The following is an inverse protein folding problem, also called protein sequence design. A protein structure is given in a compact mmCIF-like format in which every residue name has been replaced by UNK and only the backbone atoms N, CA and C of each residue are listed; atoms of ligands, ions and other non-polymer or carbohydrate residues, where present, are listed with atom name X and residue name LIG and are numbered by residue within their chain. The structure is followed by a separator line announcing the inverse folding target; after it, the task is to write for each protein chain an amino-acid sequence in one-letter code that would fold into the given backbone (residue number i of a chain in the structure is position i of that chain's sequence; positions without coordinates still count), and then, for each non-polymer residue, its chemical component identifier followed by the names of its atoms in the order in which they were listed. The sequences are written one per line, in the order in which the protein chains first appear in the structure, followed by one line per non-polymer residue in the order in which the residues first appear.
data_IF_578942038440
#
_entry.id   IF_578942038440
#
_cell.length_a   1.000
_cell.length_b   1.000
_cell.length_c   1.000
_cell.angle_alpha   90.00
_cell.angle_beta   90.00
_cell.angle_gamma   90.00
#
_symmetry.space_group_name_H-M   'P 1'
#
loop_
_entity.id
_entity.type
_entity.pdbx_description
1 polymer ?
#
# COMPACT_ATOMS: atom_id res chain seq x y z
N UNK A 1 -27.97 12.84 -24.83
CA UNK A 1 -27.46 14.45 -24.66
C UNK A 1 -25.80 14.48 -24.84
N UNK A 2 -25.76 15.55 -25.75
CA UNK A 2 -24.42 15.75 -26.63
C UNK A 2 -23.42 16.32 -25.48
N UNK A 3 -22.41 16.22 -25.32
CA UNK A 3 -21.86 17.19 -23.93
C UNK A 3 -20.91 17.78 -24.56
N UNK A 4 -20.93 19.11 -23.60
CA UNK A 4 -20.23 20.44 -24.24
C UNK A 4 -17.94 20.14 -24.46
N UNK A 5 -17.52 21.06 -25.09
CA UNK A 5 -16.41 20.76 -25.05
C UNK A 5 -15.36 20.64 -23.84
N UNK A 6 -15.98 21.33 -23.24
CA UNK A 6 -15.24 21.37 -21.52
C UNK A 6 -15.39 20.16 -20.91
N UNK A 7 -16.46 19.42 -21.00
CA UNK A 7 -16.92 18.19 -20.42
C UNK A 7 -16.44 17.25 -20.63
N UNK A 8 -15.99 16.91 -22.24
CA UNK A 8 -14.69 15.80 -23.25
C UNK A 8 -13.15 15.99 -22.76
N UNK A 9 -13.01 17.35 -22.38
CA UNK A 9 -11.17 17.69 -21.61
C UNK A 9 -11.48 17.11 -20.16
N UNK A 10 -12.72 17.44 -18.88
CA UNK A 10 -12.58 16.64 -18.09
C UNK A 10 -12.78 15.37 -18.44
N UNK A 11 -13.41 14.41 -18.78
CA UNK A 11 -13.26 12.83 -19.06
C UNK A 11 -12.36 12.25 -19.74
N UNK A 12 -11.58 13.40 -20.94
CA UNK A 12 -9.90 12.58 -20.80
C UNK A 12 -8.87 12.71 -20.24
N UNK A 13 -9.18 13.45 -19.19
CA UNK A 13 -7.81 13.75 -18.00
C UNK A 13 -8.22 12.62 -16.93
N UNK A 14 -9.27 12.92 -16.78
CA UNK A 14 -9.82 11.51 -15.73
C UNK A 14 -9.44 9.87 -16.13
N UNK A 15 -9.87 9.23 -17.23
CA UNK A 15 -9.55 8.30 -17.64
C UNK A 15 -7.94 8.11 -17.53
N UNK A 16 -6.99 8.90 -17.72
CA UNK A 16 -5.34 9.04 -17.87
C UNK A 16 -5.26 8.43 -16.59
N UNK A 17 -5.97 9.03 -15.33
CA UNK A 17 -5.28 8.55 -13.98
C UNK A 17 -6.11 7.38 -13.62
N UNK A 18 -7.13 6.81 -13.87
CA UNK A 18 -7.28 5.77 -13.63
C UNK A 18 -6.88 4.60 -14.64
N UNK A 19 -6.65 4.51 -15.41
CA UNK A 19 -5.39 4.14 -16.06
C UNK A 19 -4.16 3.60 -15.57
N UNK A 20 -3.98 5.03 -14.88
CA UNK A 20 -2.52 4.73 -14.12
C UNK A 20 -2.41 4.15 -12.92
N UNK A 21 -3.75 4.29 -12.26
CA UNK A 21 -4.14 3.38 -11.09
C UNK A 21 -4.05 1.48 -11.28
N UNK A 22 -4.71 1.63 -12.52
CA UNK A 22 -5.08 0.23 -12.71
C UNK A 22 -3.64 -0.35 -13.66
N UNK A 23 -2.98 0.27 -13.73
CA UNK A 23 -1.49 0.13 -14.38
C UNK A 23 -0.30 -0.60 -13.61
N UNK A 24 -0.67 0.31 -12.15
CA UNK A 24 0.25 0.32 -11.24
C UNK A 24 -0.63 -1.10 -10.35
N UNK A 25 -1.63 -0.97 -10.27
CA UNK A 25 -2.50 -2.70 -9.53
C UNK A 25 -1.64 -3.70 -10.80
N UNK A 26 -2.08 -3.81 -11.77
CA UNK A 26 -2.09 -4.89 -12.77
C UNK A 26 -0.29 -5.28 -12.48
N UNK A 27 1.20 -4.17 -12.64
CA UNK A 27 2.35 -4.48 -12.14
C UNK A 27 2.32 -5.40 -10.41
N UNK A 28 1.33 -4.87 -9.85
CA UNK A 28 1.21 -5.25 -8.48
C UNK A 28 1.24 -6.40 -8.21
N UNK A 29 -0.23 -7.16 -9.42
CA UNK A 29 -0.42 -8.65 -9.37
C UNK A 29 0.73 -9.28 -10.07
N UNK A 30 0.81 -8.83 -11.21
CA UNK A 30 1.52 -9.63 -12.27
C UNK A 30 3.04 -9.89 -11.39
N UNK A 31 3.69 -8.75 -10.40
CA UNK A 31 4.81 -9.34 -9.88
C UNK A 31 4.64 -10.89 -9.02
N UNK A 32 3.10 -11.34 -8.66
CA UNK A 32 3.03 -12.77 -7.58
C UNK A 32 2.43 -13.61 -8.70
N UNK A 33 2.89 -13.45 -9.95
CA UNK A 33 2.45 -14.91 -10.53
C UNK A 33 0.91 -14.95 -10.88
N UNK A 34 0.15 -14.41 -10.77
CA UNK A 34 -1.12 -14.10 -10.60
C UNK A 34 -1.75 -13.62 -12.27
N UNK A 35 -2.46 -14.54 -13.29
CA UNK A 35 -2.58 -14.31 -14.57
C UNK A 35 -3.73 -13.21 -14.31
N UNK A 36 -4.06 -12.43 -14.75
CA UNK A 36 -5.02 -11.13 -14.75
C UNK A 36 -5.41 -11.01 -16.36
N UNK A 37 -6.39 -12.15 -16.50
CA UNK A 37 -7.25 -11.69 -18.30
C UNK A 37 -7.96 -10.33 -17.87
N UNK A 38 -7.80 -9.32 -18.39
CA UNK A 38 -8.58 -8.22 -18.34
C UNK A 38 -9.32 -8.04 -19.75
N UNK A 39 -10.64 -8.52 -19.91
CA UNK A 39 -11.31 -8.76 -21.37
C UNK A 39 -11.10 -7.21 -22.05
N UNK A 40 -10.08 -7.26 -22.96
CA UNK A 40 -9.90 -5.87 -23.68
C UNK A 40 -10.94 -5.98 -24.51
N UNK A 41 -12.01 -5.71 -24.33
CA UNK A 41 -13.17 -5.26 -25.08
C UNK A 41 -14.12 -3.94 -24.96
N UNK A 42 -13.95 -2.94 -25.09
CA UNK A 42 -14.70 -1.86 -24.40
C UNK A 42 -14.83 -1.21 -23.32
N UNK A 43 -14.22 -0.26 -22.69
CA UNK A 43 -14.63 -0.05 -21.20
C UNK A 43 -15.42 -0.30 -20.39
N UNK A 44 -15.77 -1.02 -19.69
CA UNK A 44 -16.76 -1.31 -19.11
C UNK A 44 -15.57 -1.88 -17.46
N UNK A 45 -15.68 -0.95 -16.42
CA UNK A 45 -14.73 -0.99 -15.11
C UNK A 45 -15.63 -2.71 -14.87
N UNK A 46 -14.70 -3.66 -14.19
CA UNK A 46 -14.53 -4.83 -14.02
C UNK A 46 -13.76 -5.09 -12.55
N UNK A 47 -14.96 -4.84 -11.41
CA UNK A 47 -14.43 -4.66 -10.35
C UNK A 47 -13.34 -6.13 -9.71
N UNK A 48 -12.20 -5.56 -8.55
CA UNK A 48 -11.68 -6.45 -7.76
C UNK A 48 -12.60 -7.87 -7.00
N UNK A 49 -12.21 -8.68 -7.44
CA UNK A 49 -13.11 -10.12 -6.61
C UNK A 49 -12.51 -10.36 -5.44
N UNK A 50 -13.65 -10.40 -4.27
CA UNK A 50 -12.69 -10.67 -3.04
C UNK A 50 -13.70 -11.92 -1.97
N UNK A 51 -13.49 -12.73 -2.05
CA UNK A 51 -14.20 -14.35 -1.98
C UNK A 51 -13.72 -14.67 -0.21
N UNK A 52 -14.69 -14.29 0.76
CA UNK A 52 -15.41 -14.83 1.96
C UNK A 52 -15.29 -16.18 2.38
N UNK A 53 -14.87 -16.70 3.31
CA UNK A 53 -15.06 -18.27 3.91
C UNK A 53 -16.16 -18.59 3.84
N UNK A 54 -17.46 -17.87 3.52
CA UNK A 54 -19.13 -18.44 3.22
C UNK A 54 -19.65 -18.27 1.97
N UNK A 55 -18.63 -18.19 0.56
CA UNK A 55 -18.53 -18.05 -0.89
C UNK A 55 -19.36 -16.78 -1.27
N UNK A 56 -19.32 -15.89 -0.13
CA UNK A 56 -19.68 -14.23 -1.26
C UNK A 56 -18.27 -13.40 -1.54
N UNK A 57 -18.77 -13.73 -2.74
CA UNK A 57 -17.54 -12.71 -3.70
C UNK A 57 -18.05 -11.23 -3.48
N UNK A 58 -17.31 -10.41 -3.35
CA UNK A 58 -17.33 -8.99 -3.33
C UNK A 58 -16.57 -8.08 -4.19
N UNK A 59 -17.39 -7.47 -4.70
CA UNK A 59 -16.70 -6.30 -6.15
C UNK A 59 -16.43 -4.99 -5.51
N UNK A 60 -15.25 -4.35 -5.64
CA UNK A 60 -15.57 -3.16 -5.21
C UNK A 60 -15.29 -2.08 -6.43
N UNK A 61 -15.62 -0.94 -6.64
CA UNK A 61 -15.68 -0.15 -7.58
C UNK A 61 -15.81 1.32 -6.90
N UNK A 62 -14.48 2.49 -7.29
CA UNK A 62 -14.62 3.57 -7.04
C UNK A 62 -15.44 4.46 -7.55
N UNK A 63 -16.03 5.30 -6.74
CA UNK A 63 -17.78 6.45 -7.31
C UNK A 63 -16.57 7.68 -6.84
N UNK A 64 -17.72 8.51 -7.95
CA UNK A 64 -17.15 9.93 -8.35
C UNK A 64 -17.55 10.93 -6.81
N UNK A 65 -17.92 10.56 -6.25
CA UNK A 65 -18.50 11.27 -5.11
C UNK A 65 -17.72 11.23 -3.81
N UNK A 66 -16.72 12.00 -3.14
CA UNK A 66 -16.38 12.23 -2.06
C UNK A 66 -16.92 11.25 -1.33
N UNK A 67 -17.88 10.83 -0.93
CA UNK A 67 -18.63 9.94 -0.01
C UNK A 67 -19.26 9.05 -0.11
N UNK A 68 -18.95 8.42 -1.25
CA UNK A 68 -19.73 6.45 -1.78
C UNK A 68 -18.32 5.81 -1.68
N UNK A 69 -18.62 5.12 -1.45
CA UNK A 69 -17.70 3.42 -1.36
C UNK A 69 -19.16 2.71 -2.11
N UNK A 70 -19.23 1.89 -2.95
CA UNK A 70 -19.71 1.14 -3.72
C UNK A 70 -19.66 -0.14 -3.13
N UNK A 71 -20.31 -1.04 -2.44
CA UNK A 71 -20.24 -1.93 -2.03
C UNK A 71 -21.74 -3.26 -2.71
N UNK A 72 -20.98 -3.48 -3.64
CA UNK A 72 -22.39 -4.66 -4.75
C UNK A 72 -22.53 -6.07 -3.93
N UNK A 73 -23.24 -6.27 -2.77
CA UNK A 73 -23.70 -7.45 -3.09
C UNK A 73 -24.23 -8.22 -4.01
N UNK A 74 -23.92 -9.02 -5.02
CA UNK A 74 -24.57 -9.81 -6.02
C UNK A 74 -24.93 -11.35 -5.01
N UNK A 75 -26.49 -11.39 -5.01
CA UNK A 75 -27.34 -12.74 -4.44
C UNK A 75 -27.75 -13.33 -5.96
N UNK A 76 -27.01 -14.83 -5.99
CA UNK A 76 -27.21 -15.56 -7.39
C UNK A 76 -28.47 -16.12 -6.56
N UNK A 77 -29.95 -15.39 -7.38
CA UNK A 77 -31.17 -16.44 -7.56
C UNK A 77 -31.53 -16.98 -8.87
N UNK A 78 -31.93 -17.91 -9.18
CA UNK A 78 -32.06 -18.87 -10.28
C UNK A 78 -33.25 -18.05 -11.18
N UNK A 79 -32.39 -17.72 -12.54
CA UNK A 79 -32.98 -17.41 -13.54
C UNK A 79 -32.57 -15.99 -14.33
N UNK A 80 -31.38 -15.67 -15.04
CA UNK A 80 -30.66 -14.83 -15.38
C UNK A 80 -31.11 -13.30 -15.62
N UNK A 81 -31.43 -13.09 -14.41
CA UNK A 81 -31.58 -11.51 -14.13
C UNK A 81 -30.37 -11.14 -13.18
N UNK A 82 -29.54 -10.50 -13.48
CA UNK A 82 -28.33 -9.60 -12.54
C UNK A 82 -29.54 -8.66 -11.85
N UNK A 83 -30.05 -9.04 -10.40
CA UNK A 83 -30.45 -7.99 -9.82
C UNK A 83 -29.68 -6.89 -8.83
N UNK A 84 -28.55 -6.07 -10.00
CA UNK A 84 -27.50 -5.30 -9.22
C UNK A 84 -28.72 -4.73 -7.85
N UNK A 85 -28.99 -4.98 -6.91
CA UNK A 85 -29.42 -4.09 -5.57
C UNK A 85 -28.03 -3.67 -5.27
N UNK A 86 -28.23 -2.34 -5.67
CA UNK A 86 -26.98 -1.38 -5.50
C UNK A 86 -27.53 -0.96 -3.78
N UNK A 87 -26.75 -1.67 -2.60
CA UNK A 87 -26.92 -1.17 -1.66
C UNK A 87 -25.63 0.36 -1.81
N UNK A 88 -26.30 1.59 -1.77
CA UNK A 88 -25.25 2.93 -1.48
C UNK A 88 -25.01 2.78 -0.49
N UNK A 89 -23.59 2.58 -0.11
CA UNK A 89 -22.96 2.59 1.28
C UNK A 89 -22.12 3.93 0.79
N UNK A 90 -22.86 4.74 2.04
CA UNK A 90 -22.42 6.22 2.32
C UNK A 90 -21.73 6.34 4.04
N UNK A 91 -20.63 6.93 3.76
CA UNK A 91 -19.49 7.10 5.20
C UNK A 91 -21.06 7.31 6.13
N UNK A 92 -21.91 7.76 6.48
CA UNK A 92 -22.88 7.96 7.28
C UNK A 92 -23.75 6.44 7.40
N UNK A 93 -23.11 5.44 7.02
CA UNK A 93 -23.96 3.87 7.35
C UNK A 93 -23.02 4.03 8.47
N UNK A 94 -21.68 4.33 8.45
CA UNK A 94 -20.70 3.72 9.78
C UNK A 94 -20.71 4.65 11.13
N UNK A 95 -20.32 4.17 12.29
CA UNK A 95 -20.28 4.89 12.95
C UNK A 95 -19.23 6.11 13.00
N UNK A 96 -19.62 7.41 13.85
CA UNK A 96 -18.51 8.89 13.56
C UNK A 96 -17.25 8.45 13.26
N UNK A 97 -16.60 7.48 14.68
CA UNK A 97 -15.27 7.30 14.70
C UNK A 97 -14.91 6.28 13.86
N UNK A 98 -15.42 5.72 12.91
CA UNK A 98 -15.34 4.51 11.82
C UNK A 98 -14.46 4.92 10.91
N UNK A 99 -13.09 4.73 11.04
CA UNK A 99 -11.66 5.05 10.10
C UNK A 99 -11.97 4.26 8.89
N UNK A 100 -11.26 4.96 7.85
CA UNK A 100 -11.24 4.63 6.67
C UNK A 100 -9.92 4.46 6.71
N UNK A 101 -8.91 3.64 5.77
CA UNK A 101 -7.67 4.11 5.32
C UNK A 101 -7.38 2.81 3.99
N UNK A 102 -6.24 3.53 3.56
CA UNK A 102 -5.45 2.59 2.74
C UNK A 102 -4.22 1.94 3.45
N UNK A 103 -3.58 1.26 2.83
CA UNK A 103 -2.38 0.61 3.28
C UNK A 103 -1.35 -0.09 2.47
N UNK A 104 0.24 0.01 2.69
CA UNK A 104 1.25 -0.24 1.86
C UNK A 104 2.04 -0.47 2.31
N UNK A 105 3.47 -1.16 1.58
CA UNK A 105 4.44 -1.38 2.45
C UNK A 105 5.71 -1.02 2.07
N UNK A 106 6.85 -0.62 2.49
CA UNK A 106 7.90 0.30 2.37
C UNK A 106 8.70 -0.50 0.55
N UNK A 107 8.89 -1.76 1.06
CA UNK A 107 9.71 -2.39 -0.19
C UNK A 107 8.81 -2.59 -1.68
N UNK A 108 7.20 -2.51 -1.38
CA UNK A 108 6.49 -2.03 -2.81
C UNK A 108 6.48 -1.44 -3.08
N UNK A 109 6.65 0.10 -2.39
CA UNK A 109 6.16 1.24 -3.30
C UNK A 109 7.16 2.29 -3.18
N UNK A 110 8.04 2.29 -2.02
CA UNK A 110 9.20 3.31 -1.85
C UNK A 110 10.01 3.62 -2.89
N UNK A 111 10.68 2.62 -3.53
CA UNK A 111 11.66 2.46 -4.63
C UNK A 111 13.05 3.27 -3.77
N UNK A 112 13.45 3.63 -4.45
CA UNK A 112 14.92 4.39 -4.35
C UNK A 112 15.46 3.60 -3.38
N UNK A 113 15.90 1.96 -4.00
CA UNK A 113 16.70 1.33 -2.88
C UNK A 113 18.81 1.06 -2.72
N UNK A 114 18.75 2.04 -3.75
CA UNK A 114 20.17 2.26 -3.09
C UNK A 114 20.62 3.70 -3.40
N UNK A 115 19.86 4.04 -2.98
CA UNK A 115 19.59 5.92 -2.28
C UNK A 115 20.07 5.98 -0.53
N UNK A 116 20.76 7.39 -0.33
CA UNK A 116 20.72 7.72 0.55
C UNK A 116 20.81 7.18 2.01
N UNK A 117 22.00 6.12 1.39
CA UNK A 117 22.31 4.94 2.78
C UNK A 117 21.31 4.22 2.82
N UNK A 118 20.16 3.50 2.34
CA UNK A 118 19.80 2.40 2.51
C UNK A 118 20.66 1.48 1.85
N UNK A 119 20.35 0.33 2.88
CA UNK A 119 21.44 -0.96 1.99
C UNK A 119 20.51 -1.87 1.84
N UNK A 120 20.69 -3.60 1.35
CA UNK A 120 19.71 -3.81 0.75
C UNK A 120 18.62 -4.79 1.66
N UNK A 121 17.24 -4.92 1.69
CA UNK A 121 16.61 -5.89 2.52
C UNK A 121 17.14 -7.26 1.90
N UNK A 122 16.62 -8.35 2.40
CA UNK A 122 16.05 -9.63 2.07
C UNK A 122 15.27 -9.52 0.34
N UNK A 123 14.42 -8.69 0.38
CA UNK A 123 13.72 -8.79 -1.23
C UNK A 123 14.41 -8.18 -2.30
N UNK A 124 15.58 -7.23 -2.06
CA UNK A 124 16.71 -6.60 -2.71
C UNK A 124 16.95 -7.95 -3.05
N UNK A 125 17.67 -8.67 -2.32
CA UNK A 125 18.48 -9.75 -2.75
C UNK A 125 17.65 -10.83 -3.38
N UNK A 126 16.60 -11.15 -3.07
CA UNK A 126 16.07 -12.19 -3.70
C UNK A 126 15.65 -11.72 -4.82
N UNK A 127 14.70 -10.49 -5.69
CA UNK A 127 14.55 -10.22 -6.71
C UNK A 127 15.82 -9.53 -7.63
N UNK A 128 16.41 -9.25 -7.26
CA UNK A 128 17.93 -9.31 -8.29
C UNK A 128 18.41 -10.56 -8.59
N UNK A 129 18.08 -11.81 -8.07
CA UNK A 129 18.71 -13.27 -8.11
C UNK A 129 17.38 -13.43 -9.31
N UNK A 130 16.77 -13.17 -9.88
CA UNK A 130 15.96 -12.83 -10.80
C UNK A 130 14.61 -14.44 -9.94
N UNK A 131 14.07 -14.41 -9.00
CA UNK A 131 13.54 -15.32 -8.61
C UNK A 131 11.90 -14.88 -8.30
N UNK A 132 11.78 -13.91 -9.52
CA UNK A 132 10.12 -13.54 -9.67
C UNK A 132 9.83 -14.00 -10.80
N UNK A 133 8.47 -14.09 -11.20
CA UNK A 133 8.38 -14.74 -12.44
C UNK A 133 8.54 -14.05 -13.71
N UNK A 134 8.44 -12.49 -13.58
CA UNK A 134 8.50 -11.32 -14.72
C UNK A 134 10.17 -10.93 -14.42
N UNK A 135 10.65 -11.52 -13.57
CA UNK A 135 12.23 -10.82 -13.47
C UNK A 135 12.56 -9.45 -12.90
N UNK A 136 10.80 -8.51 -12.46
CA UNK A 136 10.74 -7.17 -12.17
C UNK A 136 11.27 -7.48 -10.38
N UNK A 137 11.57 -6.16 -9.72
CA UNK A 137 11.99 -5.16 -9.12
C UNK A 137 11.52 -4.33 -8.43
N UNK A 138 11.72 -3.91 -7.66
CA UNK A 138 11.20 -2.95 -6.45
C UNK A 138 12.36 -1.17 -6.47
N UNK A 139 13.38 -1.84 -7.31
CA UNK A 139 14.07 -0.92 -7.47
C UNK A 139 13.42 0.60 -7.52
N UNK A 140 12.38 0.76 -8.16
CA UNK A 140 12.27 2.26 -8.35
C UNK A 140 10.84 2.39 -7.83
N UNK A 141 10.28 1.15 -7.51
CA UNK A 141 8.32 0.66 -7.12
C UNK A 141 7.31 2.27 -7.55
N UNK A 142 7.48 2.94 -6.69
CA UNK A 142 6.21 3.60 -7.19
C UNK A 142 6.20 4.48 -6.74
N UNK A 143 7.53 4.98 -6.63
CA UNK A 143 8.16 6.34 -6.47
C UNK A 143 8.13 6.92 -4.98
N UNK A 144 7.22 6.35 -4.00
CA UNK A 144 6.72 7.11 -2.85
C UNK A 144 7.85 7.87 -2.25
N UNK A 145 9.01 7.38 -2.66
CA UNK A 145 10.28 7.98 -1.11
C UNK A 145 10.90 9.21 -1.92
N UNK A 146 10.83 9.82 -3.13
CA UNK A 146 10.47 11.03 -3.59
C UNK A 146 9.43 11.52 -4.01
N UNK A 147 7.96 10.95 -4.44
CA UNK A 147 6.79 11.79 -4.35
C UNK A 147 5.62 11.27 -3.38
N UNK A 148 6.48 11.43 -2.12
CA UNK A 148 5.34 11.10 -0.78
C UNK A 148 4.26 12.25 -0.79
N UNK A 149 5.01 13.69 -0.84
CA UNK A 149 3.32 14.79 -0.70
C UNK A 149 2.42 14.68 -1.65
N UNK A 150 2.53 14.40 -2.70
CA UNK A 150 1.63 14.00 -4.10
C UNK A 150 0.81 12.85 -3.66
N UNK A 151 1.23 11.87 -3.32
CA UNK A 151 0.49 10.97 -2.62
C UNK A 151 -0.45 10.99 -1.22
N UNK A 152 0.22 11.46 -0.61
CA UNK A 152 -0.49 12.45 1.02
C UNK A 152 -1.72 12.79 0.44
N UNK A 153 -1.32 13.74 -0.72
CA UNK A 153 -2.04 14.64 -1.24
C UNK A 153 -3.75 14.34 -1.78
N UNK A 154 -2.87 13.14 -2.41
CA UNK A 154 -3.72 12.22 -3.00
C UNK A 154 -4.99 11.45 -2.07
N UNK A 155 -4.45 10.96 -1.07
CA UNK A 155 -5.06 10.55 0.12
C UNK A 155 -5.93 11.27 0.82
N UNK A 156 -5.71 12.42 0.92
CA UNK A 156 -6.14 13.36 1.55
C UNK A 156 -7.67 14.06 0.70
N UNK A 157 -7.22 13.69 -0.89
CA UNK A 157 -8.82 13.69 -2.15
C UNK A 157 -9.53 12.52 -2.16
N UNK A 158 -8.65 11.79 -2.03
CA UNK A 158 -9.65 10.57 -0.96
C UNK A 158 -10.50 10.73 0.18
N UNK A 159 -10.43 11.28 0.96
CA UNK A 159 -10.99 11.39 2.28
C UNK A 159 -10.30 10.53 3.03
N UNK A 160 -9.36 9.68 3.21
CA UNK A 160 -8.53 9.05 3.74
C UNK A 160 -8.63 9.22 5.41
N UNK A 161 -9.05 8.83 6.17
CA UNK A 161 -8.40 9.43 7.87
C UNK A 161 -7.34 8.16 8.67
N UNK A 162 -6.83 7.69 7.75
CA UNK A 162 -5.74 6.88 8.16
C UNK A 162 -4.94 6.42 7.01
N UNK A 163 -3.59 6.16 7.27
CA UNK A 163 -2.52 5.49 6.18
C UNK A 163 -1.78 4.77 6.90
N UNK A 164 -1.91 3.65 6.40
CA UNK A 164 -1.31 2.13 7.48
C UNK A 164 -0.35 1.72 6.27
N UNK A 165 1.21 2.25 6.80
CA UNK A 165 2.43 1.94 6.46
C UNK A 165 3.41 0.93 7.04
N UNK A 166 4.47 0.88 6.37
CA UNK A 166 5.87 0.04 6.92
C UNK A 166 6.94 1.31 6.96
N UNK A 167 8.08 1.28 8.07
CA UNK A 167 9.10 1.65 7.83
C UNK A 167 10.21 0.56 7.48
N UNK A 168 10.81 0.48 6.29
CA UNK A 168 12.16 -0.17 5.75
C UNK A 168 13.05 -0.02 7.15
N UNK A 169 13.22 -1.24 7.35
CA UNK A 169 14.64 -1.72 8.55
C UNK A 169 15.63 -1.02 7.93
N UNK A 170 15.76 -1.38 6.89
CA UNK A 170 17.11 -1.34 5.99
C UNK A 170 17.77 -0.29 5.14
N UNK A 171 16.66 0.89 5.35
CA UNK A 171 16.53 2.10 5.33
C UNK A 171 16.78 3.06 6.81
N UNK A 172 15.86 2.79 7.46
CA UNK A 172 15.88 3.21 8.87
C UNK A 172 17.63 3.01 9.67
N UNK A 173 17.99 1.86 9.72
CA UNK A 173 19.24 1.24 10.53
C UNK A 173 19.92 0.60 9.38
N UNK A 174 20.94 1.01 8.50
CA UNK A 174 21.21 -0.15 6.86
C UNK A 174 21.80 -1.32 7.70
N UNK A 175 22.74 -1.56 8.49
CA UNK A 175 23.89 -2.41 9.16
C UNK A 175 22.82 -3.36 10.49
N UNK A 176 21.42 -3.25 10.11
CA UNK A 176 20.26 -3.87 10.98
C UNK A 176 20.77 -3.39 12.62
N UNK A 177 21.36 -2.79 12.99
CA UNK A 177 22.07 -2.83 14.24
C UNK A 177 22.42 -0.81 14.40
N UNK A 178 22.59 -0.04 15.22
CA UNK A 178 23.62 0.60 15.85
C UNK A 178 23.31 2.16 15.38
N UNK A 179 23.75 2.19 14.12
CA UNK A 179 23.54 3.51 13.58
C UNK A 179 22.35 3.78 12.72
N UNK A 180 21.28 4.78 13.15
CA UNK A 180 20.00 5.39 12.40
C UNK A 180 21.15 5.89 11.14
N UNK A 181 20.51 5.93 10.01
CA UNK A 181 20.64 6.61 8.96
C UNK A 181 19.72 7.71 9.04
N UNK A 182 20.52 9.17 9.12
CA UNK A 182 19.80 10.49 9.23
C UNK A 182 19.00 10.68 7.92
N UNK A 183 18.94 10.36 6.83
CA UNK A 183 18.30 10.65 5.53
C UNK A 183 16.84 9.67 5.70
N UNK A 184 17.34 8.23 6.10
CA UNK A 184 16.15 7.16 6.01
C UNK A 184 15.54 7.90 7.40
N UNK A 185 15.88 8.50 8.41
CA UNK A 185 15.06 8.72 9.49
C UNK A 185 14.56 10.43 9.20
N UNK A 186 14.75 11.06 8.56
CA UNK A 186 14.55 12.25 8.14
C UNK A 186 13.02 11.96 6.73
N UNK A 187 13.44 10.89 6.12
CA UNK A 187 12.71 10.98 5.16
C UNK A 187 10.95 10.29 6.01
N UNK A 188 10.93 9.44 6.79
CA UNK A 188 9.46 8.92 7.36
C UNK A 188 9.32 10.54 8.58
N UNK A 189 10.54 11.08 9.17
CA UNK A 189 9.30 11.92 9.98
C UNK A 189 8.71 13.40 8.83
N UNK A 190 9.17 13.36 7.44
CA UNK A 190 8.52 14.20 6.43
C UNK A 190 7.54 13.47 6.25
N UNK A 191 7.59 12.45 6.01
CA UNK A 191 6.42 11.66 5.71
C UNK A 191 5.05 11.73 6.49
N UNK A 192 5.64 11.25 8.03
CA UNK A 192 4.80 11.50 9.09
C UNK A 192 4.24 13.15 9.37
N UNK A 193 4.97 14.17 8.94
CA UNK A 193 4.71 15.19 9.34
C UNK A 193 3.33 15.40 8.03
N UNK A 194 3.93 15.40 7.12
CA UNK A 194 3.12 15.69 5.73
C UNK A 194 1.44 14.82 6.22
N UNK A 195 1.50 13.25 6.71
CA UNK A 195 0.58 12.91 6.72
C UNK A 195 -1.12 13.42 7.84
N UNK A 196 -0.05 14.02 9.22
CA UNK A 196 -0.30 14.99 10.05
C UNK A 196 -1.47 16.06 9.50
N UNK A 197 -0.02 16.92 8.88
CA UNK A 197 -0.68 18.30 8.47
C UNK A 197 -2.07 18.09 7.39
N UNK A 198 -2.35 17.12 6.72
CA UNK A 198 -3.45 16.78 6.19
C UNK A 198 -4.35 15.92 6.52
N UNK A 199 -4.57 15.51 8.17
CA UNK A 199 -5.11 15.15 9.06
C UNK A 199 -5.57 13.57 8.58
N UNK A 200 -4.57 12.94 7.98
CA UNK A 200 -4.23 11.39 8.06
C UNK A 200 -3.40 10.87 9.43
N UNK A 201 -4.27 9.93 10.18
CA UNK A 201 -3.49 9.40 10.96
C UNK A 201 -2.67 8.24 10.35
N UNK A 202 -1.28 8.49 11.06
CA UNK A 202 -0.28 7.38 10.39
C UNK A 202 -0.87 5.85 11.56
N UNK A 203 -1.11 4.93 10.54
CA UNK A 203 -0.75 3.46 11.12
C UNK A 203 0.33 3.15 10.73
N UNK A 204 1.53 2.42 11.68
CA UNK A 204 3.09 2.13 11.55
C UNK A 204 3.17 0.18 11.68
N UNK A 205 3.70 0.03 10.29
CA UNK A 205 3.89 -1.22 10.84
C UNK A 205 5.85 -1.49 11.11
N UNK A 206 6.13 -1.92 12.13
CA UNK A 206 7.14 -2.42 12.22
C UNK A 206 8.47 -3.42 11.05
N UNK A 207 7.43 -4.65 10.74
CA UNK A 207 7.90 -5.53 10.15
C UNK A 207 6.81 -5.83 8.73
N UNK A 208 7.22 -5.83 7.67
CA UNK A 208 6.57 -5.91 6.78
C UNK A 208 7.68 -6.83 5.32
N UNK A 209 8.36 -7.80 5.78
CA UNK A 209 9.11 -8.85 4.96
C UNK A 209 10.04 -8.50 4.51
N UNK A 210 11.01 -7.21 5.30
CA UNK A 210 12.14 -6.23 4.26
C UNK A 210 12.91 -5.89 5.35
N UNK A 211 13.50 -6.91 6.08
CA UNK A 211 14.45 -6.92 7.19
C UNK A 211 15.51 -7.20 6.49
N UNK A 212 16.98 -5.77 6.89
CA UNK A 212 18.10 -6.30 6.36
C UNK A 212 18.96 -7.51 5.77
N UNK A 213 19.47 -7.44 4.66
CA UNK A 213 20.09 -8.84 4.33
C UNK A 213 21.24 -8.83 4.82
N UNK A 214 21.83 -8.12 5.97
CA UNK A 214 22.99 -8.66 6.60
C UNK A 214 22.61 -9.21 7.99
N UNK A 215 21.38 -9.13 8.20
CA UNK A 215 21.55 -9.72 9.40
C UNK A 215 20.60 -11.42 9.33
N UNK A 216 19.95 -11.41 7.14
CA UNK A 216 20.31 -12.89 6.49
C UNK A 216 20.90 -13.44 6.68
N UNK A 217 22.02 -12.77 6.18
CA UNK A 217 23.48 -13.28 5.74
C UNK A 217 24.40 -13.62 7.26
N UNK A 218 24.39 -13.22 7.99
CA UNK A 218 24.95 -13.30 9.13
C UNK A 218 24.01 -14.79 10.18
N UNK A 219 22.73 -14.83 10.28
CA UNK A 219 22.18 -15.79 11.31
C UNK A 219 20.97 -16.11 10.87
N UNK A 220 20.58 -16.16 9.65
CA UNK A 220 19.54 -16.36 8.67
C UNK A 220 18.07 -15.12 9.20
N UNK A 221 18.50 -14.48 9.53
CA UNK A 221 17.11 -13.79 10.01
C UNK A 221 15.97 -14.20 11.29
N UNK A 222 15.13 -13.90 10.66
CA UNK A 222 13.56 -14.49 11.52
C UNK A 222 13.93 -15.87 11.92
N UNK A 223 14.40 -16.64 10.98
CA UNK A 223 14.91 -18.27 11.75
C UNK A 223 15.72 -18.21 12.85
N UNK A 224 16.50 -17.11 13.22
CA UNK A 224 17.22 -17.13 14.46
C UNK A 224 16.83 -16.44 15.56
N UNK A 225 16.99 -16.94 16.91
CA UNK A 225 16.12 -16.25 18.13
C UNK A 225 17.20 -15.25 18.37
N UNK A 226 18.22 -14.82 17.21
CA UNK A 226 19.54 -13.80 17.86
C UNK A 226 18.59 -12.12 17.49
N UNK A 227 17.59 -12.12 16.28
CA UNK A 227 16.86 -11.54 15.46
C UNK A 227 15.67 -10.71 16.55
N UNK A 228 15.56 -11.31 17.89
CA UNK A 228 15.01 -10.83 19.05
C UNK A 228 15.29 -8.93 19.26
N UNK A 229 16.35 -9.43 19.57
CA UNK A 229 17.39 -8.24 20.20
C UNK A 229 17.87 -7.35 19.32
N UNK A 230 18.21 -7.61 17.88
CA UNK A 230 18.48 -6.60 17.01
C UNK A 230 16.37 -6.36 16.05
N UNK A 231 15.88 -6.74 16.41
CA UNK A 231 14.48 -6.12 16.19
C UNK A 231 13.91 -5.38 17.58
N UNK A 232 13.87 -5.69 18.70
CA UNK A 232 13.73 -4.76 19.85
C UNK A 232 14.39 -3.48 19.71
N UNK A 233 15.62 -3.14 19.27
CA UNK A 233 16.46 -2.45 19.27
C UNK A 233 15.70 -1.39 18.31
N UNK A 234 15.99 -1.97 16.86
CA UNK A 234 15.03 -1.08 15.83
C UNK A 234 13.80 -0.72 15.95
N UNK A 235 13.03 -1.45 17.06
CA UNK A 235 11.47 -1.09 17.26
C UNK A 235 11.58 0.24 18.48
N UNK A 236 12.37 0.11 19.47
CA UNK A 236 12.60 1.12 20.23
C UNK A 236 13.04 2.87 19.46
N UNK A 237 13.97 2.08 18.81
CA UNK A 237 14.75 3.46 17.62
C UNK A 237 13.46 4.49 17.01
N UNK A 238 12.43 2.95 16.58
CA UNK A 238 11.30 3.97 15.90
C UNK A 238 9.87 4.14 16.93
N UNK A 239 9.93 3.90 17.66
CA UNK A 239 9.06 4.30 19.22
C UNK A 239 9.60 5.67 19.96
N UNK A 240 10.76 5.78 19.53
CA UNK A 240 12.12 7.19 20.43
C UNK A 240 11.41 7.99 19.39
N UNK A 241 11.68 7.88 17.95
CA UNK A 241 12.09 8.86 16.58
C UNK A 241 10.08 9.45 16.53
N UNK A 242 9.74 8.23 16.47
CA UNK A 242 7.92 8.41 15.85
C UNK A 242 7.09 8.26 16.84
N UNK A 243 7.19 8.09 18.09
CA UNK A 243 6.10 7.88 18.92
C UNK A 243 5.26 9.25 19.43
N UNK A 244 5.69 9.77 19.97
CA UNK A 244 5.82 11.27 19.72
C UNK A 244 4.14 11.44 18.89
N UNK A 245 4.13 11.18 17.25
CA UNK A 245 3.25 11.32 16.45
C UNK A 245 2.56 10.45 16.11
N UNK A 246 2.61 9.16 15.51
CA UNK A 246 2.25 7.82 15.63
C UNK A 246 1.58 6.87 17.03
N UNK A 247 0.23 6.93 16.94
CA UNK A 247 -0.07 5.64 17.68
C UNK A 247 -0.81 4.70 18.07
N UNK A 248 -1.01 4.20 16.46
CA UNK A 248 -1.43 2.86 16.25
C UNK A 248 -0.15 2.26 15.16
N UNK A 249 0.69 0.88 16.18
CA UNK A 249 1.82 0.36 15.82
C UNK A 249 1.34 -0.88 15.78
N UNK A 250 2.01 -1.55 14.60
CA UNK A 250 1.79 -3.25 14.36
C UNK A 250 3.03 -4.04 14.32
N UNK A 251 3.52 -4.90 14.81
CA UNK A 251 4.57 -5.37 15.18
C UNK A 251 4.78 -6.02 13.68
N UNK A 252 4.22 -6.81 13.13
CA UNK A 252 4.15 -7.92 12.10
C UNK A 252 3.26 -7.39 11.19
N UNK A 253 3.32 -7.85 10.23
CA UNK A 253 2.47 -8.04 8.45
C UNK A 253 2.25 -9.66 8.57
N UNK A 254 1.10 -9.97 8.54
CA UNK A 254 1.35 -11.60 7.99
C UNK A 254 1.62 -12.31 8.77
N UNK A 255 1.98 -12.14 9.88
CA UNK A 255 3.41 -13.24 10.23
C UNK A 255 3.04 -14.99 9.97
N UNK A 256 1.98 -15.02 9.65
CA UNK A 256 1.27 -16.16 8.92
C UNK A 256 1.42 -16.92 7.35
N UNK A 257 2.51 -15.89 7.15
CA UNK A 257 2.55 -15.94 5.62
C UNK A 257 3.80 -16.63 5.18
#
# INVERSE_FOLDING_TARGET
MVLTRSQKIRYATEERLAIKIAEVQEKFFGLFGYDVELPVKECQLEGLDARGKDGKTIQLFPSSSSSLLVVASAREYNNNDIIATTSTFSRNGFPPDFVFNAGSSAYQIEGAASENGRKQSIWDTFTHAEKVADKSNANIGSEQYHKYKDNVKLMQDMGLDAYRMSISWSRLIPDGREAVNPKGLNYYNNLINELITHRIQPQVILNHFDHPQVLEDEYNGLLSPKIIEDFTAYADICFKEFGDRVKSWSTFNEPNI
#
